data_IF_605466157380
#
_entry.id   IF_605466157380
#
_cell.length_a   1.000
_cell.length_b   1.000
_cell.length_c   1.000
_cell.angle_alpha   90.00
_cell.angle_beta   90.00
_cell.angle_gamma   90.00
#
_symmetry.space_group_name_H-M   'P 1'
#
loop_
_entity.id
_entity.type
_entity.pdbx_description
1 polymer ?
#
# COMPACT_ATOMS: atom_id res chain seq x y z
N UNK A 1 -18.33 -8.36 -29.55
CA UNK A 1 -17.94 -8.23 -28.52
C UNK A 1 -16.77 -7.83 -27.07
N UNK A 2 -15.45 -7.95 -27.33
CA UNK A 2 -14.37 -8.20 -26.42
C UNK A 2 -14.80 -7.94 -24.96
N UNK A 3 -15.15 -9.06 -24.69
CA UNK A 3 -14.97 -8.56 -22.65
C UNK A 3 -13.75 -8.55 -22.03
N UNK A 4 -13.24 -7.27 -22.25
CA UNK A 4 -11.43 -7.01 -21.29
C UNK A 4 -12.18 -7.85 -19.93
N UNK A 5 -11.37 -8.89 -19.66
CA UNK A 5 -11.37 -9.81 -18.44
C UNK A 5 -10.63 -8.40 -17.47
N UNK A 6 -11.12 -8.06 -16.06
CA UNK A 6 -10.86 -7.08 -15.29
C UNK A 6 -9.01 -7.56 -15.07
N UNK A 7 -8.51 -6.79 -15.47
CA UNK A 7 -6.76 -7.09 -15.02
C UNK A 7 -6.77 -6.82 -13.56
N UNK A 8 -6.63 -7.91 -12.47
CA UNK A 8 -6.08 -7.66 -11.22
C UNK A 8 -4.51 -7.62 -10.89
N UNK A 9 -4.21 -6.43 -9.66
CA UNK A 9 -2.87 -6.85 -9.43
C UNK A 9 -2.91 -6.41 -8.22
N UNK A 10 -1.42 -6.47 -7.90
CA UNK A 10 -0.51 -6.87 -6.15
C UNK A 10 -0.23 -5.35 -6.17
N UNK A 11 -1.46 -5.08 -4.83
CA UNK A 11 -0.80 -4.33 -4.20
C UNK A 11 -0.40 -4.32 -2.13
N UNK A 12 0.67 -3.83 -2.15
CA UNK A 12 0.68 -3.51 -0.20
C UNK A 12 0.28 -2.66 0.08
N UNK A 13 -0.56 -2.93 1.28
CA UNK A 13 -0.76 -2.12 2.33
C UNK A 13 0.00 -2.22 3.29
N UNK A 14 0.01 -0.78 3.96
CA UNK A 14 1.54 -0.35 4.77
C UNK A 14 1.04 0.16 5.36
N UNK A 15 0.96 0.40 7.06
CA UNK A 15 0.34 1.32 7.90
C UNK A 15 1.69 1.75 8.40
N UNK A 16 2.50 2.93 7.75
CA UNK A 16 3.30 3.92 8.87
C UNK A 16 3.33 4.15 9.59
N UNK A 17 4.37 4.04 10.65
CA UNK A 17 4.31 4.40 12.17
C UNK A 17 4.46 5.88 11.97
N UNK A 18 3.49 6.54 12.79
CA UNK A 18 3.51 7.97 13.04
C UNK A 18 3.39 8.64 14.43
N UNK A 19 3.71 9.85 14.88
CA UNK A 19 3.97 9.42 16.34
C UNK A 19 2.88 9.98 17.04
N UNK A 20 2.03 10.34 16.36
CA UNK A 20 0.39 10.32 17.00
C UNK A 20 -0.93 9.59 16.82
N UNK A 21 -0.54 9.20 14.76
CA UNK A 21 -1.58 8.90 14.02
C UNK A 21 -0.60 7.72 12.96
N UNK A 22 -1.19 7.21 12.80
CA UNK A 22 -0.53 5.93 11.31
C UNK A 22 -0.91 6.44 10.21
N UNK A 23 -0.65 6.54 9.00
CA UNK A 23 -0.85 6.63 7.52
C UNK A 23 -0.40 5.40 7.07
N UNK A 24 -1.58 4.97 6.22
CA UNK A 24 -2.03 4.17 5.50
C UNK A 24 -1.72 4.16 3.71
N UNK A 25 -0.63 3.62 3.72
CA UNK A 25 -0.42 3.96 2.03
C UNK A 25 -0.74 2.49 0.66
N UNK A 26 -1.03 2.44 -0.05
CA UNK A 26 -1.48 1.07 -0.82
C UNK A 26 -0.05 1.50 -2.06
N UNK A 27 0.74 0.54 -1.56
CA UNK A 27 2.31 0.39 -2.68
C UNK A 27 1.53 -0.34 -3.91
N UNK A 28 2.08 0.01 -5.44
CA UNK A 28 1.38 -0.69 -6.37
C UNK A 28 2.11 -1.85 -6.88
N UNK A 29 2.48 -2.40 -5.84
CA UNK A 29 3.60 -3.52 -6.16
C UNK A 29 3.58 -4.35 -4.93
N UNK A 30 4.06 -6.01 -4.96
CA UNK A 30 3.71 -6.69 -3.67
C UNK A 30 5.57 -6.54 -2.92
N UNK A 31 5.95 -6.82 -2.15
CA UNK A 31 7.12 -6.60 -1.74
C UNK A 31 7.75 -8.12 -2.45
N UNK A 32 9.48 -8.23 -2.09
CA UNK A 32 10.31 -8.97 -2.31
C UNK A 32 10.33 -9.85 -0.94
N UNK A 33 10.42 -11.17 -1.07
CA UNK A 33 10.56 -11.87 0.65
C UNK A 33 11.73 -11.40 1.35
N UNK A 34 10.99 -11.07 2.73
CA UNK A 34 11.97 -10.28 3.63
C UNK A 34 12.24 -8.90 3.61
N UNK A 35 11.46 -8.61 2.30
CA UNK A 35 11.86 -6.74 2.05
C UNK A 35 9.98 -6.19 2.83
N UNK A 36 10.36 -4.90 3.37
CA UNK A 36 9.86 -4.38 4.29
C UNK A 36 9.68 -2.83 3.41
N UNK A 37 8.28 -2.86 2.76
CA UNK A 37 7.79 -0.74 2.82
C UNK A 37 8.82 0.17 2.86
N UNK A 38 9.50 0.11 4.41
CA UNK A 38 10.46 1.30 4.41
C UNK A 38 11.68 0.52 4.24
N UNK A 39 11.92 -0.53 3.60
CA UNK A 39 13.11 -0.80 2.92
C UNK A 39 13.14 -0.71 1.34
N UNK A 40 12.23 0.07 1.11
CA UNK A 40 12.13 1.02 -0.17
C UNK A 40 13.15 2.46 -0.49
N UNK A 41 13.53 2.50 -1.52
CA UNK A 41 14.59 3.40 -1.53
C UNK A 41 13.77 4.47 -1.97
N UNK A 42 13.85 6.15 -1.78
CA UNK A 42 12.81 7.11 -1.85
C UNK A 42 12.00 7.03 -3.10
N UNK A 43 12.43 7.25 -4.48
CA UNK A 43 11.53 6.90 -5.42
C UNK A 43 10.59 6.23 -6.00
N UNK A 44 10.75 4.82 -4.89
CA UNK A 44 9.38 4.06 -4.86
C UNK A 44 8.63 4.51 -3.85
N UNK A 45 8.85 5.19 -2.65
CA UNK A 45 8.58 5.89 -1.72
C UNK A 45 7.34 6.86 -3.02
N UNK A 46 7.47 7.81 -3.65
CA UNK A 46 6.76 8.50 -4.36
C UNK A 46 6.08 7.97 -4.77
N UNK A 47 5.37 6.83 -5.27
CA UNK A 47 4.47 5.91 -5.96
C UNK A 47 3.61 5.34 -4.53
N UNK A 48 3.87 6.02 -3.79
CA UNK A 48 2.89 5.42 -2.81
C UNK A 48 2.05 6.26 -2.47
N UNK A 49 0.59 5.53 -2.23
CA UNK A 49 -0.89 6.68 -2.51
C UNK A 49 -1.66 6.56 -1.34
N UNK A 50 -1.24 7.62 -0.53
CA UNK A 50 -2.07 7.69 1.19
C UNK A 50 -3.69 7.34 1.06
N UNK A 51 -4.13 6.13 1.05
CA UNK A 51 -5.34 5.51 1.30
C UNK A 51 -6.33 5.81 2.74
N UNK A 52 -5.25 6.24 3.94
CA UNK A 52 -6.22 5.99 4.78
C UNK A 52 -4.91 6.89 6.02
N UNK A 53 -6.27 6.61 7.40
CA UNK A 53 -5.89 6.97 8.52
C UNK A 53 -6.24 6.10 9.74
N UNK A 54 -4.67 5.99 10.79
CA UNK A 54 -5.86 5.72 11.72
C UNK A 54 -4.97 6.44 12.80
N UNK A 55 -6.11 6.87 14.09
CA UNK A 55 -5.88 7.57 15.04
C UNK A 55 -5.30 6.78 16.33
N UNK A 56 -4.44 7.75 17.15
CA UNK A 56 -3.35 7.17 18.39
C UNK A 56 -3.84 5.61 18.88
N UNK A 57 -5.57 5.51 18.82
CA UNK A 57 -6.17 4.26 19.18
C UNK A 57 -6.30 2.88 18.51
N UNK A 58 -5.51 3.17 17.20
CA UNK A 58 -5.44 2.70 16.04
C UNK A 58 -6.51 2.20 15.23
N UNK A 59 -7.80 3.15 15.55
CA UNK A 59 -9.36 3.09 15.04
C UNK A 59 -9.02 4.22 13.67
N UNK A 60 -9.51 3.44 12.40
CA UNK A 60 -10.09 4.18 11.19
C UNK A 60 -10.78 5.17 11.08
N UNK A 61 -9.69 6.39 10.59
CA UNK A 61 -10.57 7.34 10.28
C UNK A 61 -11.03 8.29 9.45
N UNK A 62 -10.65 7.64 8.52
CA UNK A 62 -10.84 7.80 7.08
C UNK A 62 -9.97 6.69 6.44
N UNK A 63 -10.86 6.02 5.27
CA UNK A 63 -9.81 5.42 4.09
C UNK A 63 -10.64 6.20 2.40
N UNK A 64 -10.05 5.58 1.81
CA UNK A 64 -10.35 5.85 0.05
C UNK A 64 -11.44 4.78 0.30
N UNK A 65 -12.66 5.60 -0.79
CA UNK A 65 -13.79 4.67 -0.86
C UNK A 65 -13.48 3.46 -1.45
N UNK A 66 -12.64 3.47 -2.12
CA UNK A 66 -11.96 1.94 -3.37
C UNK A 66 -11.42 1.19 -1.76
N UNK A 67 -11.19 1.14 -0.98
CA UNK A 67 -10.27 0.53 0.30
C UNK A 67 -11.22 -0.18 1.48
N UNK A 68 -12.99 0.69 1.29
CA UNK A 68 -13.22 0.57 2.34
C UNK A 68 -13.89 -0.66 2.84
N UNK A 69 -13.41 -1.95 1.72
CA UNK A 69 -13.40 -3.04 1.94
C UNK A 69 -12.21 -3.67 3.07
N UNK A 70 -11.11 -2.91 2.80
CA UNK A 70 -10.06 -3.64 3.78
C UNK A 70 -10.02 -2.71 5.45
N UNK A 71 -11.25 -2.23 5.83
CA UNK A 71 -10.94 -1.23 6.97
C UNK A 71 -11.12 -2.03 8.00
N UNK A 72 -11.55 -3.19 7.84
CA UNK A 72 -11.50 -3.73 9.47
C UNK A 72 -10.33 -4.58 9.73
N UNK A 73 -9.51 -5.18 8.57
CA UNK A 73 -7.96 -5.70 8.31
C UNK A 73 -7.11 -4.43 8.61
N UNK A 74 -7.49 -3.27 8.41
CA UNK A 74 -6.68 -2.11 8.48
C UNK A 74 -7.09 -1.86 9.98
N UNK A 75 -8.16 -1.65 10.79
CA UNK A 75 -8.58 -1.51 11.87
C UNK A 75 -7.32 -2.04 12.96
N UNK A 76 -6.81 -1.58 13.88
CA UNK A 76 -6.07 -1.78 15.03
C UNK A 76 -4.89 -2.59 14.21
N UNK A 77 -4.26 -2.29 13.54
CA UNK A 77 -3.02 -3.01 12.89
C UNK A 77 -1.86 -1.95 13.29
N UNK A 78 -0.77 -1.90 13.68
CA UNK A 78 0.13 -1.23 14.59
C UNK A 78 1.30 -0.77 13.56
N UNK A 79 1.71 0.19 14.10
CA UNK A 79 2.91 1.34 13.17
C UNK A 79 3.68 0.31 12.19
N UNK A 80 3.99 0.13 11.15
CA UNK A 80 5.24 -0.67 10.91
C UNK A 80 4.58 -1.69 10.24
N UNK A 81 3.26 -2.36 10.23
CA UNK A 81 2.53 -3.58 9.80
C UNK A 81 2.45 -3.17 8.00
N UNK A 82 2.59 -4.89 7.37
CA UNK A 82 2.25 -4.11 5.74
C UNK A 82 1.56 -5.84 5.90
N UNK A 83 0.50 -6.03 4.53
CA UNK A 83 0.33 -7.21 4.08
C UNK A 83 -0.10 -6.26 2.84
N UNK A 84 -0.32 -7.99 1.71
CA UNK A 84 -0.28 -7.55 0.22
C UNK A 84 -2.27 -7.93 -0.19
N UNK A 85 -2.57 -7.29 -0.93
CA UNK A 85 -3.96 -7.50 -1.09
C UNK A 85 -4.02 -7.31 -2.91
N UNK A 86 -5.50 -7.98 -3.45
CA UNK A 86 -5.21 -8.22 -5.59
C UNK A 86 -6.45 -7.02 -5.40
N UNK A 87 -6.09 -6.22 -6.20
CA UNK A 87 -7.01 -5.19 -6.46
C UNK A 87 -7.38 -5.29 -8.34
N UNK A 88 -8.50 -4.98 -8.33
CA UNK A 88 -8.76 -4.95 -9.77
C UNK A 88 -8.62 -3.41 -10.23
N UNK A 89 -7.50 -3.25 -11.54
CA UNK A 89 -7.46 -2.25 -12.26
C UNK A 89 -6.02 -2.73 -12.87
N UNK A 90 -5.13 -1.39 -13.25
CA UNK A 90 -3.79 -1.43 -13.71
C UNK A 90 -2.68 -0.94 -12.96
N UNK A 91 -1.73 -1.77 -12.65
CA UNK A 91 -0.93 -1.37 -11.95
C UNK A 91 0.03 -0.27 -12.91
N UNK A 92 0.28 1.05 -11.75
CA UNK A 92 1.01 2.31 -12.46
C UNK A 92 2.21 1.30 -12.90
N UNK A 93 2.96 2.05 -13.91
CA UNK A 93 4.30 1.71 -14.49
C UNK A 93 5.54 2.11 -13.21
N UNK A 94 6.24 1.02 -12.81
CA UNK A 94 7.27 1.59 -12.27
C UNK A 94 8.42 2.07 -13.05
N UNK A 95 8.88 3.02 -12.04
CA UNK A 95 9.88 4.01 -12.78
C UNK A 95 11.06 3.16 -13.24
N UNK A 96 11.50 2.73 -13.94
CA UNK A 96 12.60 2.42 -14.72
C UNK A 96 13.55 2.60 -14.34
N UNK A 97 13.84 2.53 -12.89
CA UNK A 97 14.92 2.84 -11.88
C UNK A 97 16.00 1.82 -12.80
N UNK A 98 17.10 2.14 -13.50
CA UNK A 98 18.21 1.23 -13.72
C UNK A 98 18.82 0.97 -12.39
N UNK A 99 18.33 -0.56 -11.47
CA UNK A 99 19.24 -1.00 -10.77
C UNK A 99 20.67 -1.31 -10.87
N UNK A 100 20.89 0.14 -10.73
CA UNK A 100 22.60 0.25 -11.13
C UNK A 100 23.29 -0.50 -9.74
N UNK A 101 24.45 -1.84 -9.83
CA UNK A 101 24.96 -2.25 -9.22
C UNK A 101 25.03 -1.21 -7.84
N UNK A 102 25.33 -2.63 -7.11
CA UNK A 102 26.47 -2.77 -6.34
C UNK A 102 26.66 -4.35 -5.35
#
# INVERSE_FOLDING_TARGET
MTTASPQTHTETIYVAPGRAQCRVYAIPHGMRPNQAPRDLAAPYQDLWREIGLLNPKLELVCIEPAYADLSDDIAGLMGGTYFETTRPGEAPELPKVNLCAA
#
